data_IF_847705576454
#
_entry.id   IF_847705576454
#
_cell.length_a   1.000
_cell.length_b   1.000
_cell.length_c   1.000
_cell.angle_alpha   90.00
_cell.angle_beta   90.00
_cell.angle_gamma   90.00
#
_symmetry.space_group_name_H-M   'P 1'
#
loop_
_entity.id
_entity.type
_entity.pdbx_description
1 polymer ?
#
# COMPACT_ATOMS: atom_id res chain seq x y z
N UNK A 1 8.91 11.77 7.50
CA UNK A 1 7.96 12.57 5.85
C UNK A 1 6.61 12.18 5.40
N UNK A 2 5.93 13.05 5.03
CA UNK A 2 4.64 12.84 4.57
C UNK A 2 4.73 12.72 2.83
N UNK A 3 3.51 11.84 2.67
CA UNK A 3 3.33 11.62 1.04
C UNK A 3 1.48 11.35 1.41
N UNK A 4 0.68 11.95 -0.25
CA UNK A 4 -0.90 12.25 -0.15
C UNK A 4 -1.22 11.53 -1.51
N UNK A 5 -2.23 10.88 -1.41
CA UNK A 5 -2.67 10.40 -2.26
C UNK A 5 -4.49 10.38 -2.13
N UNK A 6 -4.88 10.67 -3.53
CA UNK A 6 -6.35 10.57 -3.59
C UNK A 6 -7.42 9.41 -3.04
N UNK A 7 -8.26 9.51 -2.55
CA UNK A 7 -8.99 8.40 -2.49
C UNK A 7 -9.52 7.45 -3.44
N UNK A 8 -9.59 8.18 -4.26
CA UNK A 8 -10.49 7.27 -5.82
C UNK A 8 -9.49 6.88 -6.66
N UNK A 9 -8.14 6.40 -6.29
CA UNK A 9 -7.03 5.65 -7.38
C UNK A 9 -6.76 4.31 -6.79
N UNK A 10 -7.45 3.47 -6.61
CA UNK A 10 -7.33 2.46 -5.90
C UNK A 10 -7.05 1.08 -6.56
N UNK A 11 -8.01 1.44 -7.59
CA UNK A 11 -8.13 0.34 -8.56
C UNK A 11 -6.48 -0.46 -9.26
N UNK A 12 -6.74 -1.76 -9.23
CA UNK A 12 -5.09 -2.29 -9.68
C UNK A 12 -4.90 -2.01 -11.34
N UNK A 13 -5.58 -0.76 -11.86
CA UNK A 13 -5.49 -0.47 -13.47
C UNK A 13 -5.33 1.16 -12.86
N UNK A 14 -5.75 1.69 -11.67
CA UNK A 14 -5.46 2.84 -11.68
C UNK A 14 -3.82 3.25 -11.59
N UNK A 15 -3.92 5.35 -12.68
CA UNK A 15 -2.82 5.86 -12.62
C UNK A 15 -2.42 6.47 -11.83
N UNK A 16 -1.71 7.02 -11.23
CA UNK A 16 -1.84 8.27 -10.34
C UNK A 16 -0.86 8.76 -9.39
N UNK A 17 -0.31 9.98 -8.57
CA UNK A 17 0.59 10.46 -8.08
C UNK A 17 0.48 10.00 -6.55
N UNK A 18 1.56 9.88 -6.16
CA UNK A 18 1.76 10.55 -4.58
C UNK A 18 2.69 11.66 -4.43
N UNK A 19 2.09 12.46 -3.90
CA UNK A 19 2.85 13.93 -3.69
C UNK A 19 3.39 14.25 -2.39
N UNK A 20 4.14 14.64 -2.06
CA UNK A 20 4.60 15.59 -0.73
C UNK A 20 3.64 16.39 -0.32
N UNK A 21 4.16 16.93 1.23
CA UNK A 21 3.83 18.16 1.89
C UNK A 21 3.87 19.39 0.49
N UNK A 22 4.53 19.72 -0.04
CA UNK A 22 4.68 20.71 -0.77
C UNK A 22 3.87 21.06 -2.50
N UNK A 23 2.67 19.34 -2.82
CA UNK A 23 1.87 18.86 -3.08
C UNK A 23 3.27 18.84 -4.53
N UNK A 24 4.07 18.66 -4.57
CA UNK A 24 5.33 18.16 -5.10
C UNK A 24 5.31 16.39 -6.07
N UNK A 25 4.91 15.95 -7.02
CA UNK A 25 5.07 14.56 -7.84
C UNK A 25 5.96 14.04 -7.12
N UNK A 26 6.26 12.73 -6.03
CA UNK A 26 7.27 12.34 -5.68
C UNK A 26 7.63 10.61 -6.44
N UNK A 27 6.25 10.39 -6.60
CA UNK A 27 5.98 8.89 -7.10
C UNK A 27 5.28 8.66 -7.90
N UNK A 28 4.97 7.84 -8.91
CA UNK A 28 4.00 7.35 -9.88
C UNK A 28 3.95 6.39 -9.85
N UNK A 29 2.40 5.98 -9.99
CA UNK A 29 1.90 4.15 -9.70
C UNK A 29 1.57 4.17 -11.15
N UNK A 30 1.64 3.25 -11.51
CA UNK A 30 1.37 2.71 -12.81
C UNK A 30 1.03 1.18 -12.64
N UNK A 31 -0.21 0.67 -12.39
CA UNK A 31 -0.99 -0.10 -12.55
C UNK A 31 -1.46 -1.44 -13.96
N UNK A 32 -0.79 -2.03 -13.88
CA UNK A 32 -0.69 -3.11 -14.90
C UNK A 32 -1.91 -4.57 -15.41
N UNK A 33 -2.94 -4.60 -15.72
CA UNK A 33 -3.71 -5.70 -15.52
C UNK A 33 -3.41 -6.96 -16.54
N UNK A 34 -3.00 -7.93 -16.10
CA UNK A 34 -2.33 -9.68 -16.59
C UNK A 34 -2.97 -10.42 -16.26
N UNK A 35 -2.30 -11.16 -16.26
CA UNK A 35 -2.56 -12.44 -15.88
C UNK A 35 -2.12 -12.91 -14.33
N UNK A 36 -1.31 -11.70 -13.90
CA UNK A 36 -0.90 -10.97 -12.84
C UNK A 36 -1.29 -10.30 -12.46
N UNK A 37 -2.00 -9.17 -11.52
CA UNK A 37 -2.02 -7.84 -11.43
C UNK A 37 -0.34 -7.86 -10.76
N UNK A 38 -0.06 -6.23 -11.34
CA UNK A 38 0.92 -5.79 -10.87
C UNK A 38 1.22 -4.26 -11.03
N UNK A 39 1.69 -3.35 -9.93
CA UNK A 39 1.61 -2.25 -10.09
C UNK A 39 3.09 -1.39 -9.48
N UNK A 40 3.61 -0.68 -10.36
CA UNK A 40 5.50 -0.56 -10.74
C UNK A 40 5.01 1.28 -9.84
N UNK A 41 5.94 1.34 -9.01
CA UNK A 41 6.03 2.42 -8.09
C UNK A 41 7.64 2.98 -8.54
N UNK A 42 7.37 4.14 -9.38
CA UNK A 42 8.24 4.55 -10.08
C UNK A 42 8.55 6.10 -9.35
N UNK A 43 10.17 6.44 -9.09
CA UNK A 43 10.26 7.56 -8.51
C UNK A 43 10.52 8.85 -9.47
N UNK A 44 9.67 10.02 -9.36
CA UNK A 44 9.69 10.83 -10.25
C UNK A 44 10.94 11.25 -11.04
N UNK A 45 12.02 11.51 -9.77
CA UNK A 45 13.00 12.34 -10.18
C UNK A 45 14.06 11.47 -10.71
N UNK A 46 13.81 10.22 -10.65
CA UNK A 46 15.11 9.41 -11.54
C UNK A 46 14.52 8.85 -12.86
N UNK A 47 12.70 8.47 -12.81
CA UNK A 47 12.26 7.56 -13.78
C UNK A 47 12.50 6.17 -13.73
N UNK A 48 12.67 5.94 -12.34
CA UNK A 48 13.18 4.23 -12.25
C UNK A 48 12.39 3.69 -11.19
N UNK A 49 11.88 2.10 -11.39
CA UNK A 49 11.14 1.89 -10.72
C UNK A 49 11.67 1.29 -8.99
N UNK A 50 11.11 1.86 -8.46
CA UNK A 50 11.52 1.53 -6.67
C UNK A 50 10.99 0.98 -6.18
N UNK A 51 10.23 0.25 -6.75
CA UNK A 51 9.32 -1.07 -5.73
C UNK A 51 8.29 -1.84 -7.10
N UNK A 52 7.63 -2.77 -6.85
CA UNK A 52 6.66 -3.44 -7.37
C UNK A 52 5.47 -4.10 -6.75
N UNK A 53 4.84 -4.06 -6.50
CA UNK A 53 3.30 -4.93 -6.11
C UNK A 53 3.05 -5.91 -6.66
N UNK A 54 2.91 -7.18 -6.40
CA UNK A 54 2.22 -7.87 -7.35
C UNK A 54 1.21 -9.08 -6.44
N UNK A 55 0.09 -9.33 -6.76
CA UNK A 55 -0.51 -9.95 -6.62
C UNK A 55 -0.36 -11.40 -6.60
N UNK A 56 -0.89 -12.66 -5.81
CA UNK A 56 -1.08 -13.95 -5.85
C UNK A 56 -2.03 -14.52 -6.49
N UNK A 57 -2.70 -14.83 -7.58
CA UNK A 57 -3.48 -14.78 -8.20
C UNK A 57 -4.21 -16.29 -7.87
N UNK A 58 -3.46 -17.56 -7.28
CA UNK A 58 -3.91 -18.48 -6.69
C UNK A 58 -3.27 -18.42 -5.52
N UNK A 59 -4.17 -18.29 -4.60
CA UNK A 59 -3.86 -17.96 -3.22
C UNK A 59 -4.99 -18.51 -2.15
N UNK A 60 -5.41 -19.29 -1.23
CA UNK A 60 -6.76 -19.23 -0.21
C UNK A 60 -7.28 -17.97 0.19
N UNK A 61 -5.79 -17.32 1.06
CA UNK A 61 -6.33 -15.89 1.31
C UNK A 61 -5.55 -14.81 0.47
N UNK A 62 -5.95 -13.41 0.48
CA UNK A 62 -5.88 -12.28 -0.44
C UNK A 62 -4.16 -12.15 0.08
N UNK A 63 -3.43 -12.37 -0.68
CA UNK A 63 -1.81 -12.16 -0.57
C UNK A 63 -1.44 -11.50 -1.36
N UNK A 64 -0.64 -10.56 -1.14
CA UNK A 64 0.63 -9.94 -1.90
C UNK A 64 1.89 -9.59 -1.67
N UNK A 65 2.32 -9.37 -2.86
CA UNK A 65 4.51 -9.32 -2.51
C UNK A 65 4.81 -8.07 -3.13
N UNK A 66 5.36 -7.32 -1.74
CA UNK A 66 5.89 -6.72 -2.23
C UNK A 66 7.91 -7.07 -2.47
N UNK A 67 8.01 -6.47 -4.21
CA UNK A 67 9.03 -6.27 -4.90
C UNK A 67 9.95 -5.44 -4.68
N UNK A 68 11.43 -5.88 -4.10
CA UNK A 68 12.46 -4.22 -4.78
C UNK A 68 13.38 -5.13 -5.36
N UNK A 69 14.06 -4.08 -6.07
CA UNK A 69 15.65 -4.94 -6.91
C UNK A 69 15.08 -6.38 -7.67
N UNK A 70 14.39 -6.38 -7.98
CA UNK A 70 14.03 -7.83 -8.48
C UNK A 70 13.91 -9.24 -6.98
N UNK A 71 13.57 -8.57 -6.15
CA UNK A 71 13.61 -9.75 -4.84
C UNK A 71 12.65 -9.19 -4.34
N UNK A 72 12.18 -10.79 -3.87
CA UNK A 72 10.79 -10.06 -3.04
C UNK A 72 10.91 -10.06 -1.55
N UNK A 73 11.00 -9.04 -0.98
CA UNK A 73 11.10 -7.93 0.38
C UNK A 73 10.44 -8.71 1.19
N UNK A 74 8.95 -8.40 0.65
CA UNK A 74 7.45 -9.15 1.82
C UNK A 74 6.52 -9.83 1.21
N UNK A 75 5.47 -10.56 1.96
CA UNK A 75 4.70 -10.87 1.46
C UNK A 75 3.46 -10.48 2.55
N UNK A 76 2.50 -10.03 2.00
CA UNK A 76 1.01 -9.60 2.67
C UNK A 76 -0.11 -10.17 2.74
N UNK A 77 -0.48 -10.73 3.44
CA UNK A 77 -1.37 -11.62 3.68
C UNK A 77 -2.68 -11.24 4.43
N UNK A 78 -3.68 -10.92 3.74
CA UNK A 78 -4.89 -10.98 4.22
C UNK A 78 -5.64 -11.85 5.65
N UNK A 79 -5.58 -12.25 6.78
CA UNK A 79 -6.46 -12.97 8.19
C UNK A 79 -7.91 -13.20 7.23
N UNK A 80 -8.48 -14.30 7.62
CA UNK A 80 -9.70 -14.83 7.49
C UNK A 80 -10.27 -14.25 8.31
N UNK A 81 -10.88 -12.92 8.62
CA UNK A 81 -11.47 -13.21 10.09
C UNK A 81 -13.28 -12.19 9.41
N UNK A 82 -14.11 -12.59 10.20
CA UNK A 82 -15.34 -12.12 9.76
C UNK A 82 -15.17 -10.48 10.11
N UNK A 83 -15.09 -10.47 11.63
CA UNK A 83 -15.40 -8.82 12.06
C UNK A 83 -14.12 -8.15 12.32
N UNK A 84 -12.86 -8.24 11.99
CA UNK A 84 -11.82 -7.33 12.07
C UNK A 84 -10.81 -7.71 11.15
N UNK A 85 -10.18 -6.78 10.11
CA UNK A 85 -9.24 -6.99 9.13
C UNK A 85 -7.46 -7.24 9.90
N UNK A 86 -7.07 -8.42 9.65
CA UNK A 86 -5.73 -8.31 9.92
C UNK A 86 -4.77 -8.68 8.69
N UNK A 87 -3.67 -8.39 9.32
CA UNK A 87 -2.58 -8.51 8.23
C UNK A 87 -1.56 -9.36 8.63
N UNK A 88 -0.96 -10.25 8.20
CA UNK A 88 0.32 -10.96 8.59
C UNK A 88 1.17 -10.07 8.03
N UNK A 89 2.72 -9.76 7.70
CA UNK A 89 3.99 -9.60 7.27
C UNK A 89 5.01 -10.47 7.18
N UNK A 90 5.09 -10.82 6.42
CA UNK A 90 6.48 -11.68 6.12
C UNK A 90 7.38 -11.65 5.43
N UNK A 91 8.62 -11.74 5.73
CA UNK A 91 10.15 -10.79 4.63
C UNK A 91 11.38 -10.54 5.67
N UNK A 92 11.55 -9.31 5.11
CA UNK A 92 13.00 -8.55 5.18
C UNK A 92 12.48 -7.61 6.88
N UNK A 93 11.95 -7.48 7.03
CA UNK A 93 11.15 -6.79 8.06
C UNK A 93 10.18 -7.80 9.09
N UNK A 94 10.32 -7.36 10.48
CA UNK A 94 9.08 -7.71 11.43
C UNK A 94 8.33 -6.70 12.06
N UNK A 95 7.46 -6.38 10.61
CA UNK A 95 6.15 -5.43 11.37
C UNK A 95 5.49 -5.69 10.93
N UNK A 96 4.37 -5.54 12.21
CA UNK A 96 3.23 -5.01 12.59
C UNK A 96 2.53 -4.17 12.41
N UNK A 97 0.84 -4.75 11.78
CA UNK A 97 0.02 -3.63 11.42
C UNK A 97 -1.11 -3.30 12.25
N UNK A 98 -1.48 -1.90 13.02
CA UNK A 98 -2.65 -2.20 13.76
C UNK A 98 -2.98 -0.96 13.77
N UNK A 99 -4.40 -0.82 13.70
CA UNK A 99 -5.80 -0.30 13.69
C UNK A 99 -7.12 -0.11 13.19
N UNK A 100 -7.73 0.83 12.77
CA UNK A 100 -8.68 0.71 11.54
C UNK A 100 -8.83 0.85 10.07
N UNK A 101 -8.55 -0.22 9.59
CA UNK A 101 -8.24 -0.68 7.94
C UNK A 101 -9.20 0.37 7.26
N UNK A 102 -10.73 0.48 7.94
CA UNK A 102 -11.87 1.08 6.84
C UNK A 102 -11.71 2.28 7.05
N UNK A 103 -11.69 2.77 8.18
CA UNK A 103 -10.88 4.57 8.32
C UNK A 103 -10.18 4.82 7.88
N UNK A 104 -9.01 4.24 7.61
CA UNK A 104 -7.93 4.29 6.73
C UNK A 104 -6.98 5.20 7.76
N UNK A 105 -6.74 4.51 9.28
CA UNK A 105 -6.31 4.93 10.59
C UNK A 105 -5.42 3.64 11.46
N UNK A 106 -4.44 3.45 10.47
CA UNK A 106 -3.46 2.42 11.13
C UNK A 106 -1.97 2.73 11.29
N UNK A 107 -1.23 2.18 11.68
CA UNK A 107 0.37 2.13 11.45
C UNK A 107 1.15 1.03 11.14
N UNK A 108 2.19 0.70 10.59
CA UNK A 108 3.39 -0.13 10.19
C UNK A 108 4.47 0.55 11.71
N UNK A 109 4.30 -1.00 12.50
CA UNK A 109 5.37 -0.81 13.48
C UNK A 109 6.56 -1.62 13.10
N UNK A 110 7.09 -1.82 13.70
CA UNK A 110 8.51 -2.77 13.69
C UNK A 110 9.33 -2.31 15.30
N UNK A 111 9.56 -4.31 15.90
CA UNK A 111 9.93 -3.39 17.48
C UNK A 111 9.80 -2.36 18.36
N UNK A 112 8.66 -2.32 18.26
CA UNK A 112 7.76 -1.38 18.97
C UNK A 112 7.47 0.18 18.49
N UNK A 113 8.60 0.51 17.37
CA UNK A 113 8.69 1.93 16.81
C UNK A 113 7.73 1.96 15.66
N UNK A 114 6.60 3.15 16.00
CA UNK A 114 6.47 3.63 14.35
C UNK A 114 7.06 3.40 13.19
N UNK A 115 6.61 2.75 12.60
CA UNK A 115 7.43 2.73 10.85
C UNK A 115 6.35 3.90 9.95
N UNK A 116 5.85 3.03 9.80
CA UNK A 116 4.53 4.17 9.27
C UNK A 116 3.12 4.79 9.67
N UNK A 117 2.58 5.57 9.74
CA UNK A 117 1.27 6.27 10.16
C UNK A 117 0.16 6.65 8.82
N UNK A 118 -0.65 5.90 8.74
CA UNK A 118 -1.68 6.41 7.85
C UNK A 118 -3.18 6.97 8.28
N UNK A 119 -3.27 8.22 7.65
CA UNK A 119 -4.35 8.57 8.01
C UNK A 119 -5.39 9.11 7.07
N UNK A 120 -6.52 9.38 7.17
CA UNK A 120 -7.34 9.89 6.48
C UNK A 120 -7.55 11.33 6.39
N UNK A 121 -7.07 12.24 6.10
CA UNK A 121 -7.32 13.75 5.72
C UNK A 121 -8.48 14.43 4.84
N UNK A 122 -9.60 14.73 5.58
CA UNK A 122 -10.82 15.69 5.40
C UNK A 122 -10.42 17.23 4.37
N UNK A 123 -10.13 17.18 3.79
CA UNK A 123 -9.82 18.21 2.76
C UNK A 123 -11.08 18.81 1.97
N UNK A 124 -10.85 20.13 1.91
CA UNK A 124 -12.41 20.88 0.84
C UNK A 124 -12.08 20.00 -0.65
N UNK A 125 -11.09 19.87 -1.05
CA UNK A 125 -10.95 19.59 -2.27
C UNK A 125 -11.16 17.58 -2.57
N UNK A 126 -11.79 16.76 -1.65
CA UNK A 126 -11.84 15.67 -1.26
C UNK A 126 -11.25 14.93 -0.25
N UNK A 127 -11.58 13.66 -0.50
CA UNK A 127 -11.09 12.46 0.58
C UNK A 127 -9.71 12.01 0.23
N UNK A 128 -7.99 12.17 1.18
CA UNK A 128 -7.35 12.08 0.81
C UNK A 128 -6.87 11.06 1.50
N UNK A 129 -5.65 10.36 1.87
CA UNK A 129 -4.94 9.42 2.80
C UNK A 129 -3.18 10.28 2.77
N UNK A 130 -2.84 10.98 3.79
CA UNK A 130 -1.64 10.72 4.17
C UNK A 130 -0.88 9.69 4.68
N UNK A 131 0.70 9.45 4.09
CA UNK A 131 1.33 8.10 4.75
C UNK A 131 2.26 9.23 5.25
N UNK A 132 2.53 8.74 6.16
CA UNK A 132 3.71 9.20 7.14
C UNK A 132 4.95 7.97 7.32
N UNK A 133 5.94 8.29 6.87
CA UNK A 133 7.07 7.47 6.83
C UNK A 133 8.06 8.53 7.84
N UNK A 134 8.12 7.58 8.77
CA UNK A 134 9.53 7.39 9.94
C UNK A 134 10.79 7.83 8.99
N UNK A 135 11.24 6.98 8.24
CA UNK A 135 12.97 6.80 7.72
C UNK A 135 12.42 6.99 6.05
N UNK A 136 13.07 7.99 5.51
CA UNK A 136 13.28 8.29 4.30
C UNK A 136 13.98 7.51 3.70
N UNK A 137 15.28 7.14 3.87
CA UNK A 137 15.49 5.50 3.24
C UNK A 137 14.79 4.52 2.75
N UNK A 138 13.49 4.07 3.63
CA UNK A 138 12.28 3.42 3.46
C UNK A 138 10.93 3.41 3.01
N UNK A 139 10.82 4.69 2.28
CA UNK A 139 10.12 4.99 1.91
C UNK A 139 9.56 4.16 0.68
N UNK A 140 9.85 3.85 -0.25
CA UNK A 140 9.84 2.97 -1.35
C UNK A 140 9.34 1.55 -0.92
N UNK A 141 9.57 1.06 0.41
CA UNK A 141 9.23 -0.04 0.58
C UNK A 141 8.10 -0.05 1.73
N UNK A 142 8.07 1.09 2.11
CA UNK A 142 6.46 1.50 3.04
C UNK A 142 5.94 2.02 2.30
N UNK A 143 5.74 2.92 1.68
CA UNK A 143 4.88 3.08 0.16
C UNK A 143 4.36 1.70 0.05
N UNK A 144 5.40 0.78 -0.52
CA UNK A 144 4.88 -0.43 -1.47
C UNK A 144 4.06 -1.34 -0.89
N UNK A 145 4.29 -1.17 0.49
CA UNK A 145 4.05 -2.02 1.69
C UNK A 145 2.27 -1.45 2.02
N UNK A 146 2.06 0.19 1.81
CA UNK A 146 0.70 0.86 2.27
C UNK A 146 -0.44 -0.12 0.95
N UNK A 147 0.47 0.36 -0.32
CA UNK A 147 -0.28 0.15 -1.21
C UNK A 147 -0.69 -1.26 -1.29
N UNK A 148 0.19 -2.55 -0.79
CA UNK A 148 -0.49 -3.91 -1.37
C UNK A 148 -1.39 -3.92 -0.07
N UNK A 149 -1.60 -3.27 1.32
CA UNK A 149 -2.74 -3.68 1.97
C UNK A 149 -3.49 -2.81 1.60
N UNK A 150 -3.82 -2.01 0.85
CA UNK A 150 -4.91 -1.14 0.52
C UNK A 150 -5.29 -1.67 -0.96
N UNK A 151 -4.87 -2.37 -1.90
CA UNK A 151 -5.06 -3.53 -2.78
C UNK A 151 -5.41 -4.74 -2.37
N UNK A 152 -5.04 -5.26 -1.16
CA UNK A 152 -5.69 -6.39 -0.90
C UNK A 152 -7.50 -5.81 0.41
N UNK A 153 -7.52 -4.96 0.80
CA UNK A 153 -8.92 -4.16 0.88
C UNK A 153 -10.43 -4.24 0.65
N UNK A 154 -9.50 -3.42 -0.60
CA UNK A 154 -10.30 -3.68 -1.84
C UNK A 154 -10.50 -4.74 -2.69
N UNK A 155 -9.59 -5.54 -3.06
CA UNK A 155 -9.95 -7.08 -3.88
C UNK A 155 -11.48 -7.81 -2.66
N UNK A 156 -10.99 -7.94 -1.87
CA UNK A 156 -12.60 -8.35 -0.88
C UNK A 156 -14.12 -7.09 -1.23
N UNK A 157 -13.94 -6.07 -1.26
CA UNK A 157 -14.84 -5.55 -1.47
C UNK A 157 -15.74 -5.63 -2.56
N UNK A 158 -14.61 -5.85 -3.99
CA UNK A 158 -15.44 -6.28 -5.25
C UNK A 158 -16.47 -7.59 -4.84
N UNK A 159 -15.06 -8.60 -4.67
CA UNK A 159 -15.63 -9.92 -4.33
C UNK A 159 -17.21 -10.17 -3.39
N UNK A 160 -17.05 -9.39 -2.13
CA UNK A 160 -18.48 -9.59 -1.49
C UNK A 160 -19.72 -8.45 -2.06
N UNK A 161 -19.47 -7.71 -3.13
CA UNK A 161 -20.21 -7.24 -3.66
C UNK A 161 -20.93 -7.71 -4.96
N UNK A 162 -20.69 -9.32 -5.25
CA UNK A 162 -20.59 -9.86 -6.47
C UNK A 162 -20.83 -11.31 -6.22
N UNK A 163 -21.53 -11.06 -4.80
CA UNK A 163 -22.40 -12.61 -3.87
C UNK A 163 -23.97 -11.46 -3.59
#
# INVERSE_FOLDING_TARGET
MKFFMKQKVFSLKDKFFLTDEQATNRYYVEGDFSLVNRRKIIDVTTNTIVAVIEDKPISLLPTFYVIINQQRVLTITKKFKLFKDEFVIEGSKNWVVKGDFGDYIYKIIENGAVKCEITKKLFSFGDQFQIEVADKGEAPLVIAAVLAIQSVLQKRSLELALD
#
